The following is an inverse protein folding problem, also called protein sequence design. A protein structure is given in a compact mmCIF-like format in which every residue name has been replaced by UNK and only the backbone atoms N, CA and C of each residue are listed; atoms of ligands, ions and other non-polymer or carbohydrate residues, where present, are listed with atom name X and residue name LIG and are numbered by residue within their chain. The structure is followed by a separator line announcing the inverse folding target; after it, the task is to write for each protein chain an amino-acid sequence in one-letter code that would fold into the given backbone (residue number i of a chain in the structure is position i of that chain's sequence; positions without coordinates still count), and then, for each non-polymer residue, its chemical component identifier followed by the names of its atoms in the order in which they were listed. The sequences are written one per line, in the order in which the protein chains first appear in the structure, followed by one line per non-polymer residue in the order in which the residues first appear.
data_IF_156661634995
#
_entry.id   IF_156661634995
#
_cell.length_a   1.000
_cell.length_b   1.000
_cell.length_c   1.000
_cell.angle_alpha   90.00
_cell.angle_beta   90.00
_cell.angle_gamma   90.00
#
_symmetry.space_group_name_H-M   'P 1'
#
loop_
_entity.id
_entity.type
_entity.pdbx_description
1 polymer ?
#
# COMPACT_ATOMS: atom_id res chain seq x y z
N UNK A 1 -27.54 -31.06 -8.16
CA UNK A 1 -27.40 -30.70 -6.68
C UNK A 1 -26.84 -29.32 -7.38
N UNK A 2 -27.53 -27.85 -6.96
CA UNK A 2 -26.63 -26.85 -7.30
C UNK A 2 -25.76 -26.47 -5.79
N UNK A 3 -24.53 -25.89 -6.03
CA UNK A 3 -23.61 -25.36 -4.78
C UNK A 3 -24.08 -24.15 -4.71
N UNK A 4 -25.20 -23.96 -4.14
CA UNK A 4 -25.43 -22.15 -3.18
C UNK A 4 -24.07 -21.90 -2.74
N UNK A 5 -23.49 -20.56 -3.02
CA UNK A 5 -22.97 -19.63 -2.57
C UNK A 5 -23.47 -19.38 -1.40
N UNK A 6 -22.70 -19.15 -0.04
CA UNK A 6 -23.29 -18.50 1.20
C UNK A 6 -22.44 -17.00 0.94
N UNK A 7 -23.35 -16.40 1.13
CA UNK A 7 -22.28 -14.76 1.57
C UNK A 7 -21.68 -14.75 3.01
N UNK A 8 -20.77 -13.67 3.28
CA UNK A 8 -19.89 -13.78 4.00
C UNK A 8 -20.38 -13.96 5.19
N UNK A 9 -20.99 -13.31 5.81
CA UNK A 9 -21.98 -13.14 6.73
C UNK A 9 -22.88 -14.38 7.42
N UNK A 10 -23.25 -15.39 6.25
CA UNK A 10 -23.95 -16.82 6.47
C UNK A 10 -22.65 -17.58 6.57
N UNK A 11 -21.55 -17.30 6.12
CA UNK A 11 -19.99 -17.91 6.33
C UNK A 11 -19.73 -18.02 8.02
N UNK A 12 -19.68 -16.96 8.34
CA UNK A 12 -19.56 -16.77 10.08
C UNK A 12 -20.29 -17.33 10.69
N UNK A 13 -21.62 -17.38 10.58
CA UNK A 13 -22.74 -17.60 11.28
C UNK A 13 -22.33 -19.53 11.27
N UNK A 14 -22.30 -19.89 10.07
CA UNK A 14 -22.08 -21.14 10.21
C UNK A 14 -21.32 -22.00 10.87
N UNK A 15 -19.78 -21.03 10.88
CA UNK A 15 -18.72 -20.96 11.58
C UNK A 15 -18.62 -21.15 13.31
N UNK A 16 -19.56 -20.33 13.92
CA UNK A 16 -19.79 -19.99 15.36
C UNK A 16 -20.78 -20.94 15.46
N UNK A 17 -21.75 -21.28 14.66
CA UNK A 17 -23.03 -22.68 14.87
C UNK A 17 -21.86 -23.85 15.27
N UNK A 18 -20.71 -24.16 14.83
CA UNK A 18 -19.84 -25.39 14.60
C UNK A 18 -20.42 -25.89 13.57
N UNK A 19 -21.03 -25.30 12.83
CA UNK A 19 -21.53 -26.71 11.70
C UNK A 19 -20.73 -26.88 10.57
N UNK A 20 -20.41 -27.90 10.28
CA UNK A 20 -19.33 -28.01 8.93
C UNK A 20 -19.58 -27.75 7.12
N UNK A 21 -18.77 -27.41 6.83
CA UNK A 21 -18.65 -26.56 5.53
C UNK A 21 -17.34 -26.84 4.72
N UNK A 22 -17.22 -26.73 3.53
CA UNK A 22 -16.44 -26.66 2.26
C UNK A 22 -16.51 -25.42 2.09
N UNK A 23 -15.39 -24.77 2.44
CA UNK A 23 -14.97 -23.27 1.63
C UNK A 23 -14.31 -23.16 -0.11
N UNK A 24 -14.29 -23.34 -0.90
CA UNK A 24 -13.40 -23.08 -1.93
C UNK A 24 -12.49 -21.50 -2.11
N UNK A 25 -11.72 -21.27 -1.72
CA UNK A 25 -11.24 -19.54 -1.91
C UNK A 25 -10.34 -20.00 -3.23
N UNK A 26 -10.49 -18.68 -4.14
CA UNK A 26 -10.36 -18.44 -5.95
C UNK A 26 -8.73 -18.25 -5.38
N UNK A 27 -7.27 -19.58 -5.51
CA UNK A 27 -6.39 -18.59 -5.76
C UNK A 27 -6.48 -18.36 -7.56
N UNK A 28 -6.04 -16.90 -6.93
CA UNK A 28 -5.27 -16.15 -8.47
C UNK A 28 -3.80 -16.51 -8.72
N UNK A 29 -3.45 -16.60 -9.97
CA UNK A 29 -1.80 -16.42 -10.63
C UNK A 29 -1.13 -15.36 -9.97
N UNK A 30 -1.51 -14.21 -9.20
CA UNK A 30 -0.91 -13.01 -9.33
C UNK A 30 -1.31 -11.89 -8.03
N UNK A 31 -1.16 -10.77 -8.09
CA UNK A 31 -0.83 -9.86 -6.96
C UNK A 31 -1.22 -8.44 -7.63
N UNK A 32 -2.38 -7.91 -7.66
CA UNK A 32 -1.76 -6.44 -7.90
C UNK A 32 -1.72 -5.39 -7.12
N UNK A 33 -0.47 -4.73 -6.99
CA UNK A 33 0.32 -3.84 -5.84
C UNK A 33 0.17 -1.97 -6.74
N UNK A 34 -0.90 -1.40 -5.65
CA UNK A 34 -0.81 0.36 -5.17
C UNK A 34 -0.04 0.69 -4.48
N UNK A 35 1.64 0.86 -4.83
CA UNK A 35 2.52 0.84 -4.11
C UNK A 35 2.73 2.20 -3.78
N UNK A 36 2.55 3.40 -4.28
CA UNK A 36 2.21 4.86 -4.26
C UNK A 36 0.78 5.43 -3.92
N UNK A 37 0.17 4.97 -3.40
CA UNK A 37 -1.13 4.80 -3.11
C UNK A 37 -1.90 6.28 -2.20
N UNK A 38 -0.51 5.89 -0.99
CA UNK A 38 -1.06 7.00 -0.07
C UNK A 38 -0.05 8.02 0.62
N UNK A 39 -0.37 9.32 0.58
CA UNK A 39 0.44 10.38 1.27
C UNK A 39 1.44 10.38 2.69
N UNK A 40 1.19 9.42 3.72
CA UNK A 40 1.55 9.51 4.84
C UNK A 40 3.06 9.36 4.71
N UNK A 41 3.89 10.20 5.67
CA UNK A 41 4.92 10.29 5.54
C UNK A 41 5.05 9.88 7.18
N UNK A 42 6.53 9.53 8.01
CA UNK A 42 6.25 9.27 9.37
C UNK A 42 6.37 10.05 10.06
N UNK A 43 5.91 10.65 11.24
CA UNK A 43 5.70 12.26 11.85
C UNK A 43 6.84 12.28 12.21
N UNK A 44 8.20 11.64 12.45
CA UNK A 44 9.17 11.64 12.81
C UNK A 44 10.45 12.64 11.69
N UNK A 45 9.43 12.59 10.37
CA UNK A 45 10.77 12.75 9.02
C UNK A 45 9.98 13.70 8.38
N UNK A 46 8.56 14.07 8.73
CA UNK A 46 7.97 14.44 8.04
C UNK A 46 8.50 16.21 7.59
N UNK A 47 8.02 16.13 8.92
CA UNK A 47 9.04 18.42 9.35
C UNK A 47 10.38 18.58 8.80
N UNK A 48 10.92 16.95 8.18
CA UNK A 48 12.32 17.35 7.30
C UNK A 48 12.05 17.30 5.99
N UNK A 49 10.98 17.12 5.57
CA UNK A 49 10.66 17.05 4.06
C UNK A 49 10.36 18.44 3.62
N UNK A 50 11.21 18.50 2.70
CA UNK A 50 11.46 20.02 1.84
C UNK A 50 10.14 20.30 0.76
N UNK A 51 9.89 19.19 0.67
CA UNK A 51 8.37 19.27 -0.66
C UNK A 51 6.63 19.65 0.32
N UNK A 52 6.54 20.53 -0.68
CA UNK A 52 4.98 20.04 0.41
C UNK A 52 4.03 19.17 -0.49
N UNK A 53 3.35 19.40 0.05
CA UNK A 53 1.79 18.30 -0.23
C UNK A 53 1.93 18.13 -1.47
N UNK A 54 1.28 19.09 -2.41
CA UNK A 54 0.79 19.30 -3.41
C UNK A 54 2.54 18.60 -4.89
N UNK A 55 3.16 18.87 -4.05
CA UNK A 55 4.66 18.23 -5.00
C UNK A 55 5.18 16.73 -4.52
N UNK A 56 4.52 16.57 -3.43
CA UNK A 56 4.52 14.62 -3.25
C UNK A 56 2.97 14.49 -4.03
N UNK A 57 2.67 15.30 -4.35
CA UNK A 57 0.86 14.69 -4.88
C UNK A 57 1.36 14.32 -6.23
N UNK A 58 1.89 15.17 -6.45
CA UNK A 58 2.48 15.05 -8.26
C UNK A 58 3.05 13.73 -8.83
N UNK A 59 3.24 12.98 -7.86
CA UNK A 59 4.56 11.69 -8.46
C UNK A 59 3.80 10.20 -7.48
N UNK A 60 2.97 10.55 -6.36
CA UNK A 60 2.31 9.94 -5.77
C UNK A 60 1.19 8.98 -6.82
N UNK A 61 0.54 8.20 -6.59
CA UNK A 61 -0.56 7.71 -7.50
C UNK A 61 -2.08 7.54 -6.89
N UNK A 62 -2.36 8.00 -6.43
CA UNK A 62 -3.96 8.34 -5.26
C UNK A 62 -4.37 7.74 -6.15
N UNK A 63 -5.71 6.90 -5.43
CA UNK A 63 -6.92 6.31 -5.30
C UNK A 63 -6.51 4.88 -6.24
N UNK A 64 -4.91 4.61 -6.42
CA UNK A 64 -4.61 3.35 -7.42
C UNK A 64 -4.99 2.04 -6.59
N UNK A 65 -5.06 1.90 -5.08
CA UNK A 65 -5.45 1.16 -4.34
C UNK A 65 -7.19 0.74 -4.63
N UNK A 66 -8.20 2.07 -4.49
CA UNK A 66 -9.42 1.49 -4.91
C UNK A 66 -9.48 1.18 -6.56
N UNK A 67 -8.96 1.84 -7.28
CA UNK A 67 -8.98 1.05 -8.50
C UNK A 67 -8.77 -0.30 -8.78
N UNK A 68 -7.82 -0.61 -7.76
CA UNK A 68 -7.71 -2.39 -7.98
C UNK A 68 -8.50 -3.01 -6.95
N UNK A 69 -8.98 -2.70 -6.12
CA UNK A 69 -10.29 -3.17 -5.27
C UNK A 69 -10.83 -4.71 -5.31
N UNK A 70 -11.27 -4.55 -6.52
CA UNK A 70 -11.84 -5.88 -6.93
C UNK A 70 -10.93 -6.83 -7.63
N UNK A 71 -9.34 -6.76 -6.99
CA UNK A 71 -8.50 -7.76 -7.88
C UNK A 71 -8.53 -8.71 -6.40
N UNK A 72 -7.93 -10.10 -7.10
CA UNK A 72 -8.31 -11.15 -5.92
C UNK A 72 -7.35 -11.17 -5.24
N UNK A 73 -5.98 -10.70 -5.56
CA UNK A 73 -5.41 -10.28 -4.16
C UNK A 73 -4.70 -8.94 -4.48
N UNK A 74 -4.55 -8.11 -3.61
CA UNK A 74 -3.87 -6.84 -3.54
C UNK A 74 -2.80 -6.35 -2.39
N UNK A 75 -1.81 -5.87 -2.75
CA UNK A 75 -0.81 -5.45 -1.71
C UNK A 75 -1.13 -3.69 -2.11
N UNK A 76 -1.11 -3.11 -0.77
CA UNK A 76 -1.53 -1.44 -1.04
C UNK A 76 -0.41 -0.55 -0.20
N UNK A 77 0.74 0.46 -0.71
CA UNK A 77 1.48 0.99 -0.03
C UNK A 77 0.61 2.19 1.41
N UNK A 78 0.67 1.91 1.92
CA UNK A 78 0.13 2.89 3.24
C UNK A 78 1.38 4.15 3.15
N UNK A 79 2.49 4.26 2.99
CA UNK A 79 3.41 5.82 3.53
C UNK A 79 3.31 5.67 1.66
N UNK A 80 3.74 7.56 1.60
CA UNK A 80 3.95 8.24 0.51
C UNK A 80 5.61 7.82 -0.22
N UNK A 81 5.45 7.34 -1.40
CA UNK A 81 7.07 7.46 -1.76
C UNK A 81 7.95 7.89 -1.62
N UNK A 82 7.99 9.06 -1.28
CA UNK A 82 9.03 9.86 -0.90
C UNK A 82 9.80 9.85 0.35
N UNK A 83 8.97 9.06 1.35
CA UNK A 83 9.71 8.51 2.34
C UNK A 83 11.03 7.37 1.91
N UNK A 84 9.47 6.30 1.04
CA UNK A 84 10.88 4.98 0.51
C UNK A 84 9.86 4.72 -0.60
N UNK A 85 10.89 4.60 -1.53
CA UNK A 85 10.00 3.88 -3.38
C UNK A 85 9.96 2.51 -3.30
N UNK A 86 8.80 2.03 -2.95
CA UNK A 86 9.06 0.08 -3.23
C UNK A 86 9.14 -0.19 -4.86
N UNK A 87 9.14 0.89 -6.03
CA UNK A 87 9.66 0.70 -6.90
C UNK A 87 10.86 0.73 -7.64
N UNK A 88 11.74 0.66 -6.28
CA UNK A 88 13.15 0.95 -6.34
C UNK A 88 13.73 -0.19 -5.11
N UNK A 89 15.02 -0.07 -5.65
CA UNK A 89 16.01 -1.14 -4.75
C UNK A 89 15.98 -0.21 -3.40
N UNK A 90 16.88 -1.03 -2.69
CA UNK A 90 16.92 -0.51 -1.26
C UNK A 90 17.95 0.83 -1.14
N UNK A 91 19.08 0.80 -2.36
CA UNK A 91 19.85 1.54 -2.16
C UNK A 91 19.53 2.87 -2.52
N UNK A 92 18.17 2.65 -3.10
CA UNK A 92 17.58 3.98 -4.21
C UNK A 92 16.48 4.09 -4.24
N UNK A 93 15.77 3.95 -3.01
CA UNK A 93 14.75 4.08 -2.49
C UNK A 93 14.32 5.15 -1.95
N UNK A 94 15.31 5.67 -1.63
CA UNK A 94 15.13 7.06 -0.75
C UNK A 94 15.51 7.88 -1.42
N UNK A 95 14.90 9.21 -1.91
CA UNK A 95 15.62 10.05 -2.86
C UNK A 95 16.48 10.98 -2.03
N UNK A 96 17.42 11.48 -2.22
CA UNK A 96 18.29 12.95 -1.81
C UNK A 96 17.26 14.28 -2.88
N UNK A 97 17.49 13.68 -4.57
CA UNK A 97 16.37 14.63 -4.98
C UNK A 97 15.54 13.90 -6.26
N UNK A 98 14.52 14.58 -6.49
CA UNK A 98 13.33 13.98 -7.19
C UNK A 98 12.85 15.16 -7.65
N UNK A 99 12.55 15.22 -9.46
CA UNK A 99 11.90 16.64 -10.31
C UNK A 99 13.46 17.54 -9.73
N UNK A 100 14.50 17.83 -10.07
CA UNK A 100 15.27 18.76 -9.83
C UNK A 100 14.91 19.73 -8.32
N UNK A 101 14.64 18.98 -7.63
CA UNK A 101 13.88 19.34 -6.50
C UNK A 101 14.46 18.70 -4.82
N UNK A 102 15.22 18.89 -4.30
CA UNK A 102 15.87 18.46 -2.85
C UNK A 102 14.29 18.16 -2.22
N UNK A 103 14.51 16.55 -1.42
CA UNK A 103 13.67 15.80 -0.83
C UNK A 103 13.70 16.06 0.50
N UNK A 104 15.11 16.24 1.32
CA UNK A 104 15.21 16.70 2.27
C UNK A 104 15.98 17.67 2.74
N UNK A 105 15.44 18.62 3.94
CA UNK A 105 16.14 20.22 4.43
C UNK A 105 17.25 18.89 4.99
N UNK A 106 17.48 18.64 5.68
CA UNK A 106 19.32 17.88 5.48
C UNK A 106 19.02 16.69 5.56
N UNK A 107 20.11 15.68 5.25
CA UNK A 107 20.42 14.67 5.26
C UNK A 107 19.78 13.52 6.56
N UNK A 108 18.71 12.47 5.95
CA UNK A 108 18.22 11.59 6.61
C UNK A 108 19.21 10.30 7.10
N UNK A 109 19.19 10.49 9.04
CA UNK A 109 19.87 9.78 9.43
C UNK A 109 20.15 8.36 9.26
N UNK A 110 21.20 7.32 9.63
CA UNK A 110 20.91 5.64 8.92
C UNK A 110 19.58 5.65 9.79
N UNK A 111 19.37 5.60 10.95
CA UNK A 111 18.60 4.92 11.80
C UNK A 111 16.92 5.56 10.99
N UNK A 112 17.14 7.01 10.37
CA UNK A 112 15.55 7.55 9.49
C UNK A 112 15.67 6.51 8.59
N UNK A 113 16.48 6.36 7.79
CA UNK A 113 16.63 5.23 6.91
C UNK A 113 16.37 3.92 6.78
N UNK A 114 15.79 3.63 8.06
CA UNK A 114 15.36 1.83 8.78
C UNK A 114 14.16 1.86 9.35
#
# INVERSE_FOLDING_TARGET
MSIESLSEQECITAIESGKPFHANVAYAPFICTAIHDDHRVRDEIIDNCALSEDERYFEEDPYTGEFINNMPITVTGCDSRYEYDLNRGPDTAIYEEAWAKVVWKTPLSAEQKH
#
